data_IF_788670143639
#
_entry.id   IF_788670143639
#
_cell.length_a   1.000
_cell.length_b   1.000
_cell.length_c   1.000
_cell.angle_alpha   90.00
_cell.angle_beta   90.00
_cell.angle_gamma   90.00
#
_symmetry.space_group_name_H-M   'P 1'
#
loop_
_entity.id
_entity.type
_entity.pdbx_description
1 polymer ?
#
# COMPACT_ATOMS: atom_id res chain seq x y z
N UNK A 1 31.19 7.12 22.63
CA UNK A 1 31.26 5.28 22.51
C UNK A 1 29.77 4.75 23.23
N UNK A 2 28.89 3.74 22.30
CA UNK A 2 27.93 3.53 22.48
C UNK A 2 28.47 2.02 23.28
N UNK A 3 27.74 1.92 24.67
CA UNK A 3 27.78 1.10 25.78
C UNK A 3 27.35 -0.63 25.06
N UNK A 4 28.66 -1.29 25.23
CA UNK A 4 28.14 -2.71 24.62
C UNK A 4 27.61 -3.42 25.42
N UNK A 5 26.40 -3.64 25.77
CA UNK A 5 25.04 -4.48 26.96
C UNK A 5 26.05 -5.66 26.47
N UNK A 6 26.48 -6.08 27.24
CA UNK A 6 26.76 -7.83 27.48
C UNK A 6 25.60 -8.64 28.02
N UNK A 7 25.40 -9.20 26.71
CA UNK A 7 23.89 -9.86 26.40
C UNK A 7 24.59 -11.76 26.84
N UNK A 8 23.88 -11.79 27.88
CA UNK A 8 24.64 -13.45 28.72
C UNK A 8 23.82 -14.18 27.56
N UNK A 9 23.86 -15.24 27.57
CA UNK A 9 23.66 -16.50 26.73
C UNK A 9 22.19 -17.04 27.23
N UNK A 10 21.20 -16.85 26.57
CA UNK A 10 19.76 -18.06 27.04
C UNK A 10 20.28 -19.28 27.30
N UNK A 11 20.12 -19.60 28.64
CA UNK A 11 19.99 -21.53 28.95
C UNK A 11 19.33 -22.22 28.26
N UNK A 12 18.15 -22.10 27.83
CA UNK A 12 16.96 -22.59 27.56
C UNK A 12 15.93 -22.04 26.57
N UNK A 13 15.44 -22.72 25.73
CA UNK A 13 14.41 -22.42 25.03
C UNK A 13 13.48 -21.10 24.80
N UNK A 14 12.75 -21.56 26.41
CA UNK A 14 12.05 -20.66 26.93
C UNK A 14 12.97 -19.27 27.10
N UNK A 15 13.57 -19.10 27.51
CA UNK A 15 14.82 -18.22 27.96
C UNK A 15 15.18 -17.31 26.40
N UNK A 16 15.28 -17.94 25.47
CA UNK A 16 15.99 -17.50 24.22
C UNK A 16 14.43 -16.78 23.68
N UNK A 17 13.31 -17.16 23.62
CA UNK A 17 11.94 -16.81 22.92
C UNK A 17 11.84 -15.62 23.62
N UNK A 18 11.75 -15.12 25.12
CA UNK A 18 11.20 -14.34 25.72
C UNK A 18 12.35 -12.88 25.25
N UNK A 19 13.71 -13.66 25.13
CA UNK A 19 14.56 -12.61 25.25
C UNK A 19 14.23 -11.69 23.76
N UNK A 20 14.32 -12.98 22.57
CA UNK A 20 14.09 -12.43 21.42
C UNK A 20 12.73 -11.61 21.35
N UNK A 21 12.07 -11.93 21.77
CA UNK A 21 10.51 -11.22 22.05
C UNK A 21 10.55 -9.66 22.33
N UNK A 22 11.27 -9.80 24.17
CA UNK A 22 11.67 -8.30 24.72
C UNK A 22 12.65 -7.68 23.28
N UNK A 23 13.66 -8.45 22.69
CA UNK A 23 14.35 -7.28 21.61
C UNK A 23 13.72 -6.75 20.51
N UNK A 24 12.67 -7.85 19.73
CA UNK A 24 11.73 -7.34 18.71
C UNK A 24 10.70 -6.25 18.84
N UNK A 25 10.14 -6.36 20.30
CA UNK A 25 9.18 -5.26 21.07
C UNK A 25 9.89 -4.31 21.30
N UNK A 26 10.82 -4.15 22.18
CA UNK A 26 11.55 -3.24 22.30
C UNK A 26 12.50 -2.16 20.92
N UNK A 27 12.84 -2.91 20.15
CA UNK A 27 13.69 -2.30 18.79
C UNK A 27 12.01 -1.73 17.52
N UNK A 28 10.97 -2.07 17.84
CA UNK A 28 9.86 -1.70 17.36
C UNK A 28 9.36 -0.04 17.70
N UNK A 29 9.39 -0.44 19.20
CA UNK A 29 8.75 0.49 20.04
C UNK A 29 10.08 2.04 19.54
N UNK A 30 10.92 1.59 19.41
CA UNK A 30 11.86 2.69 19.31
C UNK A 30 11.75 3.26 18.01
N UNK A 31 11.57 2.44 16.97
CA UNK A 31 11.29 2.76 15.59
C UNK A 31 10.07 4.01 15.83
N UNK A 32 9.17 2.95 16.16
CA UNK A 32 8.00 3.89 16.30
C UNK A 32 7.87 5.67 16.81
N UNK A 33 8.86 5.03 18.06
CA UNK A 33 9.24 6.38 18.58
C UNK A 33 9.76 7.43 17.81
N UNK A 34 11.06 7.40 16.99
CA UNK A 34 11.55 7.67 15.82
C UNK A 34 10.89 8.42 14.61
N UNK A 35 10.20 7.33 14.27
CA UNK A 35 8.91 8.29 13.31
C UNK A 35 8.43 9.28 14.22
N UNK A 36 7.51 9.17 15.01
CA UNK A 36 6.61 9.68 15.58
C UNK A 36 7.66 11.36 15.65
N UNK A 37 8.58 10.81 16.43
CA UNK A 37 9.68 12.47 16.76
C UNK A 37 9.64 13.14 15.07
N UNK A 38 9.97 12.34 14.48
CA UNK A 38 10.14 13.25 12.88
C UNK A 38 9.20 13.69 12.15
N UNK A 39 7.83 12.70 11.99
CA UNK A 39 6.91 13.90 11.48
C UNK A 39 6.54 14.74 12.38
N UNK A 40 6.56 14.87 13.64
CA UNK A 40 6.15 16.06 14.76
C UNK A 40 7.26 17.46 14.52
N UNK A 41 8.26 17.00 14.37
CA UNK A 41 9.53 18.03 14.37
C UNK A 41 9.24 18.40 12.56
N UNK A 42 8.93 18.14 11.74
CA UNK A 42 8.18 18.40 10.47
C UNK A 42 7.25 19.04 11.06
N UNK A 43 6.07 18.69 11.45
CA UNK A 43 4.81 19.59 11.51
C UNK A 43 5.04 21.09 12.15
N UNK A 44 5.97 20.92 13.45
CA UNK A 44 6.23 22.37 13.91
C UNK A 44 7.08 22.97 12.80
N UNK A 45 8.04 22.33 12.45
CA UNK A 45 9.16 23.53 11.29
C UNK A 45 8.06 24.39 10.56
N UNK A 46 6.96 23.39 10.01
CA UNK A 46 6.11 23.89 8.95
C UNK A 46 5.15 24.95 9.92
N UNK A 47 4.27 24.78 10.88
CA UNK A 47 3.62 25.61 11.57
C UNK A 47 4.37 26.30 12.17
N UNK A 48 5.64 26.59 12.78
CA UNK A 48 6.66 27.83 12.63
C UNK A 48 6.52 28.65 11.84
N UNK A 49 6.94 28.32 10.63
CA UNK A 49 7.18 28.91 9.25
C UNK A 49 6.15 29.59 8.64
N UNK A 50 4.78 29.11 9.04
CA UNK A 50 3.45 29.20 8.21
C UNK A 50 3.17 30.52 9.55
N UNK A 51 3.27 30.25 10.69
CA UNK A 51 3.06 31.27 11.81
C UNK A 51 3.80 33.38 11.23
N UNK A 52 5.03 32.57 11.18
CA UNK A 52 5.93 33.79 11.00
C UNK A 52 5.43 34.93 9.79
N UNK A 53 4.86 33.99 8.76
CA UNK A 53 4.32 34.90 7.46
C UNK A 53 2.87 34.86 7.49
N UNK A 54 1.73 34.99 8.76
CA UNK A 54 0.77 34.85 9.08
C UNK A 54 -0.06 35.96 7.95
N UNK A 55 0.62 37.16 7.87
CA UNK A 55 0.32 38.30 7.37
C UNK A 55 0.00 38.36 6.07
N UNK A 56 0.80 37.70 4.91
CA UNK A 56 1.20 37.60 3.76
C UNK A 56 -0.01 36.63 3.25
N UNK A 57 -1.25 37.42 3.06
CA UNK A 57 -2.26 36.95 2.09
C UNK A 57 -1.75 36.16 1.02
N UNK A 58 -2.28 34.83 1.04
CA UNK A 58 -1.84 33.41 0.05
C UNK A 58 -0.54 32.78 0.07
N UNK A 59 0.45 33.35 1.37
CA UNK A 59 1.57 32.76 1.21
C UNK A 59 1.22 31.43 1.76
N UNK A 60 0.69 31.00 2.58
CA UNK A 60 0.62 29.62 3.18
C UNK A 60 0.13 28.29 2.61
N UNK A 61 -0.59 28.49 1.66
CA UNK A 61 -1.41 28.14 0.63
C UNK A 61 -0.33 27.55 -0.22
N UNK A 62 0.64 27.97 -1.01
CA UNK A 62 1.72 27.56 -1.71
C UNK A 62 3.62 27.46 -1.14
N UNK A 63 3.26 27.85 0.36
CA UNK A 63 3.92 26.73 1.10
C UNK A 63 4.31 25.41 1.14
N UNK A 64 3.58 24.29 1.53
CA UNK A 64 2.93 22.84 1.67
C UNK A 64 3.72 22.34 0.07
N UNK A 65 2.92 22.78 -1.03
CA UNK A 65 3.06 22.65 -2.61
C UNK A 65 3.96 22.47 -2.69
N UNK A 66 5.02 23.73 -2.33
CA UNK A 66 6.23 24.11 -2.51
C UNK A 66 7.41 22.96 -2.18
N UNK A 67 7.27 23.30 -0.96
CA UNK A 67 8.03 22.30 -0.15
C UNK A 67 7.97 20.91 0.11
N UNK A 68 6.89 20.44 -1.10
CA UNK A 68 6.49 19.08 -1.32
C UNK A 68 7.34 18.63 -2.12
N UNK A 69 6.98 19.20 -3.52
CA UNK A 69 7.86 19.41 -4.82
C UNK A 69 9.24 19.26 -4.57
N UNK A 70 10.27 20.18 -3.80
CA UNK A 70 11.06 20.72 -3.35
C UNK A 70 12.28 19.51 -2.87
N UNK A 71 11.22 19.21 -1.89
CA UNK A 71 11.80 17.78 -1.00
C UNK A 71 11.02 16.27 -1.58
N UNK A 72 10.79 16.60 -2.59
CA UNK A 72 10.42 14.81 -3.36
C UNK A 72 9.54 13.95 -2.46
N UNK A 73 8.53 14.77 -1.51
CA UNK A 73 7.78 13.96 -0.48
C UNK A 73 6.41 14.25 -0.93
N UNK A 74 5.97 13.17 -0.14
CA UNK A 74 4.16 13.48 -0.64
C UNK A 74 3.45 14.95 0.24
N UNK A 75 2.90 15.10 -0.57
CA UNK A 75 1.87 16.75 0.33
C UNK A 75 1.39 16.67 1.02
N UNK A 76 0.35 15.58 1.28
CA UNK A 76 -0.69 15.17 2.26
C UNK A 76 0.71 14.58 3.60
N UNK A 77 1.40 13.59 2.79
CA UNK A 77 2.22 13.88 4.53
C UNK A 77 2.47 15.23 5.31
N UNK A 78 3.59 16.15 4.55
CA UNK A 78 3.27 17.54 5.21
C UNK A 78 2.07 17.62 6.17
N UNK A 79 0.80 18.16 5.24
CA UNK A 79 -0.16 18.73 5.88
C UNK A 79 -1.02 17.86 7.30
N UNK A 80 -0.19 16.28 6.88
CA UNK A 80 -1.02 15.61 7.93
C UNK A 80 0.36 15.96 9.19
N UNK A 81 1.69 16.34 9.10
CA UNK A 81 2.35 16.54 9.83
C UNK A 81 2.33 17.84 10.89
N UNK A 82 1.46 18.57 9.82
CA UNK A 82 1.17 19.80 10.30
C UNK A 82 0.21 19.89 11.23
N UNK A 83 -1.15 19.23 10.71
CA UNK A 83 -2.59 19.12 11.52
C UNK A 83 -2.14 18.10 13.01
N UNK A 84 -0.91 17.19 13.03
CA UNK A 84 -0.91 16.42 14.06
C UNK A 84 -0.07 17.54 15.21
N UNK A 85 0.55 18.02 15.02
CA UNK A 85 1.31 19.44 15.64
C UNK A 85 0.39 20.49 16.47
N UNK A 86 -0.89 20.68 15.49
CA UNK A 86 -1.61 21.43 15.89
C UNK A 86 -2.99 20.85 16.98
N UNK A 87 -3.13 19.36 16.61
CA UNK A 87 -4.01 19.01 17.22
C UNK A 87 -3.39 18.65 18.73
N UNK A 88 -2.40 17.89 18.62
CA UNK A 88 -1.31 17.28 19.99
C UNK A 88 -0.49 18.10 20.09
N UNK A 89 -0.21 19.47 20.68
CA UNK A 89 0.53 20.11 20.95
C UNK A 89 1.91 20.10 21.75
N UNK A 90 1.09 18.92 22.55
CA UNK A 90 2.03 18.12 24.03
C UNK A 90 1.51 16.79 23.61
N UNK A 91 2.50 15.86 23.30
CA UNK A 91 2.47 14.58 23.36
C UNK A 91 2.79 14.04 24.98
N UNK A 92 2.12 14.19 25.94
CA UNK A 92 2.42 12.91 27.04
C UNK A 92 3.34 11.68 26.80
N UNK A 93 4.81 11.64 27.20
CA UNK A 93 5.50 11.18 26.83
C UNK A 93 5.73 9.51 27.25
N UNK A 94 3.78 9.20 27.85
CA UNK A 94 3.81 7.97 27.79
C UNK A 94 2.84 7.20 26.87
N UNK A 95 2.85 7.89 25.75
CA UNK A 95 1.37 7.62 24.65
C UNK A 95 2.74 5.69 24.36
N UNK A 96 1.66 5.16 24.06
CA UNK A 96 2.15 3.66 23.69
C UNK A 96 1.78 3.67 21.96
N UNK A 97 1.40 4.90 21.71
CA UNK A 97 0.51 5.02 20.22
C UNK A 97 1.71 5.26 19.38
N UNK A 98 2.10 4.46 18.06
CA UNK A 98 2.45 4.94 17.08
C UNK A 98 2.14 6.10 15.93
N UNK A 99 2.73 6.17 15.33
CA UNK A 99 2.85 7.39 14.36
C UNK A 99 1.22 7.03 13.33
N UNK A 100 1.11 6.03 13.41
CA UNK A 100 0.10 4.75 12.08
C UNK A 100 -1.66 5.44 13.15
N UNK A 101 -1.63 5.61 14.51
CA UNK A 101 -2.77 5.54 15.34
C UNK A 101 -3.14 7.37 15.40
N UNK A 102 -2.02 7.90 15.28
CA UNK A 102 -1.54 9.20 15.74
C UNK A 102 -2.92 9.91 14.09
N UNK A 103 -1.80 8.96 13.18
CA UNK A 103 -2.58 9.18 11.71
C UNK A 103 -4.11 9.30 11.35
N UNK A 104 -4.68 8.20 11.98
CA UNK A 104 -6.35 7.77 11.64
C UNK A 104 -6.93 8.92 13.17
N UNK A 105 -6.72 9.26 14.19
CA UNK A 105 -7.20 9.94 15.32
C UNK A 105 -7.10 11.51 14.54
N UNK A 106 -6.05 11.91 13.92
CA UNK A 106 -6.17 13.42 13.14
C UNK A 106 -7.13 13.29 12.46
N UNK A 107 -7.63 12.39 11.55
CA UNK A 107 -8.84 12.25 10.62
C UNK A 107 -10.48 12.59 11.30
N UNK A 108 -10.55 12.33 13.06
CA UNK A 108 -11.63 12.72 13.38
C UNK A 108 -11.35 13.95 13.88
N UNK A 109 -12.52 14.77 13.07
CA UNK A 109 -12.92 16.70 13.69
C UNK A 109 -12.96 16.78 14.78
N UNK A 110 -14.18 16.15 15.29
CA UNK A 110 -14.19 16.30 17.04
C UNK A 110 -13.40 15.96 17.70
N UNK A 111 -13.02 17.16 18.36
CA UNK A 111 -12.10 16.78 19.27
C UNK A 111 -12.08 16.17 20.62
N UNK A 112 -13.60 15.94 21.29
CA UNK A 112 -14.00 15.30 22.49
C UNK A 112 -13.74 13.88 21.92
N UNK A 113 -14.52 13.06 20.85
CA UNK A 113 -14.21 11.87 20.47
C UNK A 113 -13.26 11.33 20.24
N UNK A 114 -12.15 12.56 19.42
CA UNK A 114 -10.89 12.10 19.14
C UNK A 114 -9.94 11.51 20.48
N UNK A 115 -10.06 12.53 21.45
CA UNK A 115 -9.75 12.32 23.22
C UNK A 115 -10.34 10.53 23.62
N UNK A 116 -11.47 10.60 23.36
CA UNK A 116 -12.47 9.23 23.76
C UNK A 116 -11.27 8.23 23.22
N UNK A 117 -11.16 8.10 21.40
CA UNK A 117 -10.77 7.30 21.17
C UNK A 117 -9.54 7.34 21.54
N UNK A 118 -8.46 7.89 21.35
CA UNK A 118 -7.22 8.10 21.73
C UNK A 118 -7.04 7.28 23.06
N UNK A 119 -7.71 7.42 24.16
CA UNK A 119 -8.02 7.25 25.66
C UNK A 119 -8.11 5.34 25.33
N UNK A 120 -9.31 5.17 24.79
CA UNK A 120 -9.77 3.81 24.26
C UNK A 120 -8.59 2.95 23.78
N UNK A 121 -7.84 3.49 22.69
CA UNK A 121 -6.57 2.93 22.22
C UNK A 121 -5.79 2.44 22.90
N UNK A 122 -5.08 3.19 23.71
CA UNK A 122 -4.12 3.37 24.67
C UNK A 122 -4.39 1.90 25.97
N UNK A 123 -6.22 2.25 26.52
CA UNK A 123 -6.49 1.32 27.75
C UNK A 123 -6.94 -0.16 26.91
N UNK A 124 -6.97 -0.52 25.59
CA UNK A 124 -7.56 -1.31 25.10
C UNK A 124 -6.40 -1.73 24.31
N UNK A 125 -5.69 -1.49 24.24
CA UNK A 125 -4.23 -1.71 23.25
C UNK A 125 -4.48 -2.01 21.82
N UNK A 126 -5.79 -1.04 21.45
CA UNK A 126 -5.90 -1.08 20.14
C UNK A 126 -4.86 -1.30 19.27
N UNK A 127 -4.93 -2.35 18.49
CA UNK A 127 -3.91 -2.10 17.06
C UNK A 127 -4.53 -1.01 15.78
N UNK A 128 -3.62 -0.69 14.70
CA UNK A 128 -4.80 -0.06 14.16
C UNK A 128 -5.95 -0.21 12.82
N UNK A 129 -5.52 -1.28 12.95
CA UNK A 129 -7.09 -1.71 12.34
C UNK A 129 -8.51 -1.88 13.39
N UNK A 130 -8.30 -1.85 14.33
CA UNK A 130 -9.02 -1.49 15.62
C UNK A 130 -9.69 -0.02 15.84
N UNK A 131 -8.48 0.92 15.50
CA UNK A 131 -8.69 2.18 15.79
C UNK A 131 -9.57 2.39 14.51
N UNK A 132 -9.11 2.04 13.80
CA UNK A 132 -9.58 2.58 11.94
C UNK A 132 -11.11 2.42 11.70
N UNK A 133 -11.64 1.18 12.37
CA UNK A 133 -13.00 0.59 12.74
C UNK A 133 -13.58 1.80 13.28
N UNK A 134 -13.10 2.16 14.35
CA UNK A 134 -13.89 2.56 15.32
C UNK A 134 -13.79 4.08 14.82
N UNK A 135 -12.76 5.05 14.24
CA UNK A 135 -12.74 5.96 13.90
C UNK A 135 -14.06 5.89 12.86
N UNK A 136 -14.12 5.35 11.73
CA UNK A 136 -14.78 5.07 10.46
C UNK A 136 -16.27 5.03 11.17
N UNK A 137 -16.50 4.72 11.85
CA UNK A 137 -18.15 5.00 12.90
C UNK A 137 -18.52 5.66 13.23
N UNK A 138 -17.63 6.59 13.63
CA UNK A 138 -17.94 7.95 13.98
C UNK A 138 -17.95 8.49 12.94
N UNK A 139 -17.24 8.84 12.42
CA UNK A 139 -17.25 9.34 10.94
C UNK A 139 -18.59 9.37 10.02
N UNK A 140 -18.81 7.85 10.26
CA UNK A 140 -20.29 7.19 9.69
C UNK A 140 -21.32 8.19 10.40
N UNK A 141 -21.39 8.50 11.63
CA UNK A 141 -22.40 8.97 12.28
C UNK A 141 -22.69 10.57 12.54
N UNK A 142 -21.58 10.85 11.63
CA UNK A 142 -21.11 12.31 12.07
C UNK A 142 -22.03 13.03 10.28
N UNK A 143 -21.79 12.30 9.58
CA UNK A 143 -22.20 12.49 7.78
C UNK A 143 -23.96 13.03 7.95
N UNK A 144 -24.75 12.48 8.93
CA UNK A 144 -26.09 12.94 8.96
C UNK A 144 -26.59 13.86 9.83
N UNK A 145 -27.15 14.87 9.23
CA UNK A 145 -28.24 15.55 9.65
C UNK A 145 -29.10 15.88 8.68
N UNK A 146 -30.10 15.30 8.55
CA UNK A 146 -31.09 15.99 7.43
C UNK A 146 -31.73 14.87 5.82
N UNK A 147 -32.42 13.57 6.50
CA UNK A 147 -33.30 13.45 5.30
C UNK A 147 -34.26 12.34 6.12
N UNK A 148 -35.48 12.79 5.81
CA UNK A 148 -36.70 12.72 6.17
C UNK A 148 -36.85 10.86 6.35
N UNK A 149 -37.68 10.21 7.07
CA UNK A 149 -38.19 8.84 7.13
C UNK A 149 -38.92 8.33 6.20
N UNK A 150 -38.97 7.43 5.03
CA UNK A 150 -39.62 6.50 4.55
C UNK A 150 -39.41 5.63 3.80
N UNK A 151 -39.62 4.29 4.43
CA UNK A 151 -39.19 2.99 4.57
C UNK A 151 -39.01 2.44 3.26
N UNK A 152 -38.00 1.74 3.01
CA UNK A 152 -37.29 1.09 1.99
C UNK A 152 -36.04 0.10 2.34
N UNK A 153 -36.20 -0.92 2.21
CA UNK A 153 -34.92 -1.96 2.64
C UNK A 153 -34.30 -1.81 1.26
N UNK A 154 -33.09 -0.89 1.31
CA UNK A 154 -31.80 -1.26 -0.12
C UNK A 154 -30.79 -0.95 0.83
N UNK A 155 -29.81 -1.54 1.04
CA UNK A 155 -28.57 -1.50 1.29
C UNK A 155 -28.04 -0.41 0.49
N UNK A 156 -27.69 0.54 0.44
CA UNK A 156 -26.41 1.83 -0.08
C UNK A 156 -25.65 2.21 0.43
N UNK A 157 -24.62 1.74 0.72
CA UNK A 157 -23.31 1.77 1.11
C UNK A 157 -23.18 3.00 0.04
N UNK A 158 -22.23 4.56 0.34
CA UNK A 158 -22.34 5.12 -0.90
C UNK A 158 -21.38 4.64 -1.54
N UNK A 159 -21.70 5.05 -2.84
CA UNK A 159 -21.17 4.60 -4.05
C UNK A 159 -19.47 5.06 -4.08
N UNK A 160 -19.11 4.63 -3.81
CA UNK A 160 -17.25 5.06 -4.02
C UNK A 160 -17.04 4.84 -5.46
N UNK A 161 -16.11 5.86 -5.71
CA UNK A 161 -15.97 5.96 -7.05
C UNK A 161 -14.88 4.61 -7.40
N UNK A 162 -15.61 3.64 -8.60
CA UNK A 162 -14.83 2.44 -8.89
C UNK A 162 -13.45 2.28 -9.22
N UNK A 163 -12.88 1.23 -8.45
CA UNK A 163 -11.64 1.17 -8.87
C UNK A 163 -11.02 0.60 -10.16
N UNK A 164 -10.25 2.17 -10.41
CA UNK A 164 -9.70 2.25 -11.77
C UNK A 164 -8.61 0.95 -12.29
N UNK A 165 -9.04 0.23 -12.95
CA UNK A 165 -7.60 -0.94 -13.33
C UNK A 165 -6.30 -0.50 -13.74
N UNK A 166 -5.40 -1.22 -13.10
CA UNK A 166 -3.92 -0.72 -13.97
C UNK A 166 -3.82 -2.20 -14.57
N UNK A 167 -4.09 -1.95 -15.88
CA UNK A 167 -3.72 -2.87 -16.82
C UNK A 167 -2.86 -2.82 -18.25
N UNK A 168 -1.57 -3.33 -18.44
CA UNK A 168 -0.71 -2.97 -19.76
C UNK A 168 -0.33 -4.58 -19.99
N UNK A 169 0.82 -4.69 -20.80
CA UNK A 169 1.20 -6.06 -21.80
C UNK A 169 2.40 -6.30 -20.94
N UNK A 170 2.27 -7.23 -20.38
CA UNK A 170 3.28 -7.93 -19.64
C UNK A 170 4.33 -8.25 -20.73
N UNK A 171 5.96 -7.79 -19.85
CA UNK A 171 7.20 -8.11 -20.80
C UNK A 171 7.36 -6.86 -21.44
N UNK A 172 7.17 -5.80 -21.04
CA UNK A 172 7.54 -4.56 -21.26
C UNK A 172 8.65 -4.00 -19.77
N UNK A 173 9.51 -3.46 -20.02
CA UNK A 173 10.15 -2.75 -18.89
C UNK A 173 11.14 -1.81 -19.25
N UNK A 174 12.09 -1.46 -18.25
CA UNK A 174 12.37 0.02 -18.17
C UNK A 174 13.88 -0.26 -18.52
N UNK A 175 14.18 0.64 -19.20
CA UNK A 175 16.14 0.82 -19.20
C UNK A 175 16.53 1.73 -17.63
N UNK A 176 17.04 1.69 -16.82
CA UNK A 176 17.51 2.30 -15.77
C UNK A 176 19.00 1.82 -15.40
N UNK A 177 19.01 3.38 -14.80
CA UNK A 177 20.76 3.60 -14.75
C UNK A 177 20.92 3.40 -12.89
N UNK A 178 21.44 2.18 -12.75
CA UNK A 178 22.04 1.14 -11.49
C UNK A 178 23.23 1.26 -11.17
N UNK A 179 24.05 2.24 -10.16
CA UNK A 179 25.67 2.05 -9.71
C UNK A 179 25.98 2.67 -10.85
N UNK A 180 25.26 3.43 -11.86
CA UNK A 180 26.21 4.30 -12.94
C UNK A 180 26.12 3.21 -14.49
N UNK A 181 25.71 2.52 -14.56
CA UNK A 181 25.71 1.35 -15.17
C UNK A 181 23.83 1.07 -15.84
N UNK A 182 23.81 1.01 -17.42
CA UNK A 182 22.25 1.03 -17.74
C UNK A 182 22.09 -0.40 -17.69
N UNK A 183 20.97 -1.03 -17.02
CA UNK A 183 20.22 -2.05 -16.90
C UNK A 183 18.87 -2.05 -17.07
N UNK A 184 18.50 -3.40 -17.37
CA UNK A 184 16.64 -3.44 -17.72
C UNK A 184 16.31 -3.50 -16.40
N UNK A 185 15.15 -2.81 -15.99
CA UNK A 185 14.63 -2.88 -14.87
C UNK A 185 13.59 -3.99 -14.89
N UNK A 186 13.91 -5.07 -14.27
CA UNK A 186 12.66 -6.22 -14.69
C UNK A 186 12.01 -6.03 -13.24
N UNK A 187 11.89 -4.85 -12.36
CA UNK A 187 10.91 -5.26 -11.15
C UNK A 187 11.62 -5.87 -10.28
N UNK A 188 11.38 -5.74 -8.55
CA UNK A 188 12.16 -7.02 -7.75
C UNK A 188 13.21 -6.68 -7.55
N UNK A 189 13.67 -5.32 -7.33
CA UNK A 189 15.24 -5.25 -7.55
C UNK A 189 16.04 -6.18 -8.33
N UNK A 190 15.27 -6.31 -9.72
CA UNK A 190 16.45 -7.75 -10.52
C UNK A 190 16.57 -6.43 -11.61
N UNK A 191 17.94 -6.68 -11.80
CA UNK A 191 17.98 -6.01 -12.99
C UNK A 191 18.84 -6.94 -14.15
N UNK A 192 18.66 -6.49 -15.36
CA UNK A 192 19.38 -7.62 -16.48
C UNK A 192 20.32 -6.25 -17.52
N UNK A 193 22.09 -6.91 -16.70
CA UNK A 193 22.62 -6.14 -17.48
C UNK A 193 22.69 -6.05 -19.24
N UNK A 194 22.85 -4.63 -19.56
CA UNK A 194 23.14 -4.54 -21.07
C UNK A 194 24.51 -4.35 -21.22
N UNK A 195 25.10 -4.81 -20.82
CA UNK A 195 27.20 -4.69 -20.76
C UNK A 195 27.81 -3.74 -21.03
N UNK A 196 28.80 -3.53 -21.28
CA UNK A 196 29.68 -2.25 -21.05
C UNK A 196 29.22 -0.86 -22.08
N UNK A 197 28.50 -1.45 -23.41
CA UNK A 197 28.17 -0.56 -23.93
C UNK A 197 26.63 -0.18 -24.38
N UNK A 198 26.15 0.06 -23.06
CA UNK A 198 24.68 -0.08 -23.11
C UNK A 198 23.68 -0.75 -23.78
N UNK A 199 24.00 -1.22 -24.76
CA UNK A 199 23.06 -2.14 -25.97
C UNK A 199 22.90 -1.51 -26.96
N UNK A 200 23.42 0.31 -26.70
CA UNK A 200 22.58 0.94 -27.71
C UNK A 200 21.06 1.48 -27.25
N UNK A 201 21.01 1.69 -26.45
CA UNK A 201 19.91 1.90 -25.42
C UNK A 201 19.71 3.30 -24.16
N UNK A 202 18.93 3.93 -24.70
CA UNK A 202 19.02 4.87 -23.62
C UNK A 202 18.55 4.60 -21.96
N UNK A 203 18.67 5.42 -21.14
CA UNK A 203 17.99 5.73 -20.08
C UNK A 203 16.14 6.13 -19.82
N UNK A 204 15.63 5.74 -19.39
CA UNK A 204 13.87 5.54 -19.78
C UNK A 204 13.68 4.86 -21.16
N UNK A 205 14.52 4.34 -21.77
CA UNK A 205 13.61 3.52 -22.66
C UNK A 205 12.77 2.94 -22.77
N UNK A 206 11.63 2.41 -23.27
CA UNK A 206 10.85 0.89 -22.66
C UNK A 206 11.75 0.08 -23.89
N UNK A 207 11.76 -1.11 -23.11
CA UNK A 207 12.14 -2.44 -23.88
C UNK A 207 11.41 -3.46 -23.91
N UNK A 208 11.83 -4.57 -24.80
CA UNK A 208 11.19 -6.04 -24.45
C UNK A 208 12.25 -6.53 -24.43
N UNK A 209 11.85 -8.08 -23.41
CA UNK A 209 12.84 -9.01 -23.28
C UNK A 209 11.97 -10.41 -23.99
N UNK A 210 12.92 -10.75 -24.72
CA UNK A 210 12.10 -11.66 -25.72
C UNK A 210 12.56 -12.97 -25.02
N UNK A 211 12.16 -14.23 -25.38
CA UNK A 211 12.62 -15.97 -24.70
C UNK A 211 13.51 -15.96 -24.53
N UNK A 212 14.84 -15.42 -26.18
CA UNK A 212 16.25 -15.75 -25.49
C UNK A 212 17.01 -15.12 -25.00
N UNK A 213 16.21 -14.27 -24.56
CA UNK A 213 16.96 -12.95 -23.35
C UNK A 213 17.21 -11.44 -24.90
N UNK A 214 17.04 -12.06 -25.96
CA UNK A 214 17.42 -10.61 -26.83
C UNK A 214 16.66 -9.50 -26.62
N UNK A 215 16.88 -8.32 -26.42
CA UNK A 215 16.41 -6.93 -25.70
C UNK A 215 15.94 -5.95 -27.07
N UNK A 216 15.09 -5.48 -27.30
CA UNK A 216 14.51 -4.70 -28.45
C UNK A 216 13.80 -3.57 -28.03
N UNK A 217 13.70 -2.17 -28.51
CA UNK A 217 13.22 -1.17 -28.43
C UNK A 217 11.50 -1.83 -28.27
N UNK A 218 10.34 -1.38 -27.56
CA UNK A 218 8.87 -1.83 -27.20
C UNK A 218 8.15 -0.70 -27.91
N UNK A 219 8.41 -0.70 -29.74
CA UNK A 219 7.77 0.46 -30.04
C UNK A 219 5.91 0.38 -29.85
N UNK A 220 5.28 1.39 -29.24
CA UNK A 220 4.09 1.02 -29.16
C UNK A 220 3.62 1.29 -27.71
N UNK A 221 4.93 0.99 -26.92
CA UNK A 221 4.72 0.88 -25.62
C UNK A 221 4.22 2.08 -24.49
N UNK A 222 3.32 2.24 -23.57
CA UNK A 222 3.86 3.57 -22.76
C UNK A 222 3.88 2.53 -21.31
N UNK A 223 4.37 4.04 -20.47
CA UNK A 223 4.34 4.08 -19.56
C UNK A 223 3.47 3.00 -18.28
N UNK A 224 2.08 2.42 -19.11
CA UNK A 224 1.06 1.64 -18.40
C UNK A 224 1.45 0.23 -18.71
N UNK A 225 2.42 -0.19 -19.55
CA UNK A 225 2.60 -1.70 -19.89
C UNK A 225 3.69 -1.31 -19.09
N UNK A 226 5.04 -1.28 -17.89
CA UNK A 226 5.41 -1.26 -17.05
C UNK A 226 4.70 -1.92 -15.76
N UNK A 227 5.77 -2.89 -15.13
CA UNK A 227 5.42 -3.63 -14.30
C UNK A 227 4.18 -4.42 -13.90
N UNK A 228 3.48 -5.03 -15.52
CA UNK A 228 2.73 -6.19 -15.80
C UNK A 228 3.61 -7.37 -15.89
N UNK A 229 2.81 -8.40 -15.28
CA UNK A 229 3.69 -9.83 -14.83
C UNK A 229 2.81 -10.69 -15.41
N UNK A 230 3.17 -11.82 -16.15
CA UNK A 230 2.20 -13.23 -16.08
C UNK A 230 3.02 -14.00 -14.40
N UNK A 231 1.78 -14.44 -13.80
CA UNK A 231 1.95 -15.24 -12.64
C UNK A 231 1.29 -16.39 -12.43
N UNK A 232 1.60 -17.71 -11.90
CA UNK A 232 0.79 -18.45 -11.19
C UNK A 232 0.95 -17.67 -9.77
N UNK A 233 -0.74 -18.15 -9.39
CA UNK A 233 -0.87 -17.99 -7.99
C UNK A 233 -0.51 -19.68 -7.47
N UNK A 234 0.21 -19.89 -5.98
CA UNK A 234 0.67 -20.97 -5.64
C UNK A 234 -0.36 -21.16 -4.23
N UNK A 235 -0.68 -20.18 -3.63
CA UNK A 235 -1.45 -20.56 -2.16
C UNK A 235 -2.30 -18.96 -2.18
N UNK A 236 -3.50 -19.10 -2.11
CA UNK A 236 -4.45 -18.19 -1.67
C UNK A 236 -4.80 -18.32 -0.04
N UNK A 237 -4.07 -16.83 0.81
CA UNK A 237 -3.38 -16.99 2.10
C UNK A 237 -5.22 -16.50 2.73
N UNK A 238 -6.00 -15.32 2.44
CA UNK A 238 -6.82 -15.06 2.70
C UNK A 238 -7.70 -14.31 1.73
N UNK A 239 -8.79 -13.61 1.82
CA UNK A 239 -9.71 -13.69 0.54
C UNK A 239 -8.53 -12.36 -0.19
N UNK A 240 -7.40 -11.29 0.35
CA UNK A 240 -6.95 -10.49 -0.29
C UNK A 240 -5.37 -10.27 -0.49
N UNK A 241 -4.98 -11.52 -0.13
CA UNK A 241 -3.16 -11.92 0.36
C UNK A 241 -3.03 -13.26 -0.26
N UNK A 242 -2.06 -13.26 -1.32
CA UNK A 242 -1.58 -14.59 -2.30
C UNK A 242 -0.04 -14.64 -1.95
N UNK A 243 0.15 -15.95 -2.24
CA UNK A 243 1.85 -16.68 -2.73
C UNK A 243 1.59 -16.75 -4.08
N UNK A 244 2.58 -16.04 -5.05
CA UNK A 244 2.31 -15.86 -5.95
C UNK A 244 4.13 -16.30 -6.86
N UNK A 245 3.86 -17.17 -8.31
CA UNK A 245 5.29 -17.00 -9.15
C UNK A 245 4.92 -15.84 -9.92
N UNK A 246 5.79 -14.87 -9.94
CA UNK A 246 5.83 -14.31 -10.77
C UNK A 246 6.98 -14.33 -11.84
N UNK A 247 6.57 -14.33 -12.97
CA UNK A 247 7.37 -14.52 -14.34
C UNK A 247 8.04 -12.99 -14.71
N UNK A 248 9.23 -12.48 -14.24
CA UNK A 248 9.83 -11.44 -15.02
C UNK A 248 10.56 -11.40 -16.50
N UNK A 249 10.64 -12.92 -16.86
CA UNK A 249 11.03 -12.95 -18.34
C UNK A 249 10.98 -14.85 -18.17
N UNK A 250 11.18 -14.70 -19.41
CA UNK A 250 11.13 -16.50 -19.98
C UNK A 250 12.62 -17.14 -19.16
N UNK A 251 11.99 -18.17 -18.43
CA UNK A 251 13.19 -18.53 -17.31
C UNK A 251 13.92 -18.12 -16.18
N UNK A 252 13.45 -16.78 -16.19
CA UNK A 252 13.23 -15.72 -14.73
C UNK A 252 11.61 -15.43 -13.93
N UNK A 253 11.86 -16.35 -12.62
CA UNK A 253 11.01 -16.15 -12.05
C UNK A 253 11.35 -15.30 -10.00
N UNK A 254 10.18 -14.93 -9.59
CA UNK A 254 10.54 -14.91 -7.96
C UNK A 254 9.35 -15.49 -7.71
N UNK A 255 9.46 -15.56 -6.29
CA UNK A 255 8.21 -15.88 -5.27
C UNK A 255 7.76 -14.53 -4.58
N UNK A 256 6.43 -14.06 -4.91
CA UNK A 256 6.39 -12.88 -3.88
C UNK A 256 5.21 -13.38 -3.04
N UNK A 257 4.69 -12.25 -1.95
CA UNK A 257 3.80 -12.69 -1.11
C UNK A 257 2.67 -11.15 -1.97
N UNK A 258 1.72 -11.12 -2.82
CA UNK A 258 1.06 -9.95 -2.58
C UNK A 258 -0.39 -9.71 -2.27
N UNK A 259 -0.33 -8.82 -1.72
CA UNK A 259 -1.52 -8.05 -1.62
C UNK A 259 -2.89 -7.02 -2.35
N UNK A 260 -3.95 -7.64 -2.71
CA UNK A 260 -5.02 -6.79 -3.69
C UNK A 260 -4.86 -5.30 -3.17
N UNK A 261 -4.80 -4.22 -4.61
CA UNK A 261 -5.07 -3.24 -3.99
C UNK A 261 -6.30 -2.45 -4.11
N UNK A 262 -6.28 -1.27 -2.58
CA UNK A 262 -7.93 -0.59 -2.86
C UNK A 262 -9.10 -1.68 -2.35
N UNK A 263 -8.96 -2.49 -1.67
CA UNK A 263 -9.89 -3.01 -0.41
C UNK A 263 -9.05 -3.76 0.25
N UNK A 264 -9.85 -3.89 1.36
CA UNK A 264 -9.78 -4.91 2.29
C UNK A 264 -10.75 -6.02 3.01
N UNK A 265 -10.52 -7.41 2.60
CA UNK A 265 -11.16 -8.43 2.84
C UNK A 265 -11.36 -9.05 4.41
N UNK A 266 -12.70 -9.50 5.02
CA UNK A 266 -12.55 -9.82 6.29
C UNK A 266 -11.97 -10.69 6.45
N UNK A 267 -10.79 -10.84 7.86
CA UNK A 267 -9.79 -11.74 8.79
C UNK A 267 -10.63 -13.43 7.80
N UNK A 268 -9.75 -14.36 7.69
CA UNK A 268 -9.61 -16.06 7.74
C UNK A 268 -10.65 -16.28 8.64
N UNK A 269 -10.30 -16.14 9.97
CA UNK A 269 -11.01 -16.60 11.21
C UNK A 269 -12.61 -16.52 11.19
N UNK A 270 -12.94 -15.41 10.73
CA UNK A 270 -14.80 -15.08 10.22
C UNK A 270 -15.15 -16.17 9.19
N UNK A 271 -16.35 -15.78 9.30
CA UNK A 271 -17.37 -17.11 7.99
C UNK A 271 -17.46 -15.89 7.14
N UNK A 272 -17.66 -15.01 6.93
CA UNK A 272 -17.13 -13.68 5.51
C UNK A 272 -15.60 -13.89 5.43
N UNK A 273 -15.06 -14.09 5.96
CA UNK A 273 -13.22 -14.03 5.45
C UNK A 273 -13.03 -15.20 4.54
N UNK A 274 -13.75 -16.44 5.56
CA UNK A 274 -14.17 -17.63 4.71
C UNK A 274 -14.39 -18.15 3.44
N UNK A 275 -15.86 -17.23 3.57
CA UNK A 275 -16.60 -16.86 2.09
C UNK A 275 -15.52 -16.05 1.08
N UNK A 276 -14.95 -14.70 1.10
CA UNK A 276 -13.81 -14.43 0.60
C UNK A 276 -12.95 -15.41 -0.27
N UNK A 277 -11.98 -15.87 0.82
CA UNK A 277 -11.04 -16.97 0.01
C UNK A 277 -11.70 -17.83 -0.54
N UNK A 278 -12.98 -18.50 -0.47
CA UNK A 278 -13.51 -19.45 -1.16
C UNK A 278 -14.08 -18.76 -2.43
N UNK A 279 -14.19 -17.64 -2.48
CA UNK A 279 -14.78 -16.80 -4.18
C UNK A 279 -13.79 -16.56 -4.70
N UNK A 280 -12.32 -16.32 -4.38
CA UNK A 280 -11.06 -16.17 -4.71
C UNK A 280 -10.26 -17.57 -5.32
N UNK A 281 -10.88 -18.75 -4.41
CA UNK A 281 -10.42 -19.97 -4.75
C UNK A 281 -11.12 -20.29 -6.21
N UNK A 282 -12.26 -20.34 -6.07
CA UNK A 282 -13.06 -20.48 -7.36
C UNK A 282 -13.00 -19.75 -8.49
N UNK A 283 -12.47 -18.60 -8.49
CA UNK A 283 -12.48 -17.81 -9.65
C UNK A 283 -11.00 -18.10 -10.38
N UNK A 284 -10.04 -18.14 -9.10
CA UNK A 284 -8.52 -18.70 -9.77
C UNK A 284 -8.67 -19.82 -10.73
N UNK A 285 -9.28 -20.90 -9.91
CA UNK A 285 -9.68 -22.41 -10.63
C UNK A 285 -10.04 -22.38 -12.25
N UNK A 286 -10.84 -21.25 -12.09
CA UNK A 286 -11.55 -20.94 -13.71
C UNK A 286 -10.36 -20.08 -14.90
N UNK A 287 -9.46 -19.55 -14.24
CA UNK A 287 -8.68 -18.83 -14.81
C UNK A 287 -7.62 -19.44 -15.71
N UNK A 288 -7.53 -19.46 -16.95
CA UNK A 288 -6.46 -20.17 -18.08
C UNK A 288 -5.36 -19.19 -17.78
N UNK A 289 -5.20 -18.29 -17.66
CA UNK A 289 -4.13 -17.32 -17.56
C UNK A 289 -4.40 -15.87 -16.40
N UNK A 290 -3.49 -15.79 -16.08
CA UNK A 290 -3.27 -14.76 -14.45
C UNK A 290 -2.22 -14.03 -15.34
N UNK A 291 -2.68 -12.33 -15.03
CA UNK A 291 -1.56 -11.16 -15.18
C UNK A 291 -1.92 -10.36 -13.88
N UNK A 292 -0.82 -9.27 -13.65
CA UNK A 292 -0.87 -8.46 -12.65
C UNK A 292 -0.40 -7.21 -12.70
N UNK A 293 -0.72 -5.83 -12.52
CA UNK A 293 0.16 -4.75 -12.17
C UNK A 293 0.76 -4.75 -10.88
N UNK A 294 1.73 -4.86 -10.51
CA UNK A 294 2.34 -4.14 -9.37
C UNK A 294 3.82 -3.39 -9.46
N UNK A 295 3.87 -2.78 -8.49
CA UNK A 295 5.10 -1.71 -8.81
C UNK A 295 5.65 -1.69 -6.93
N UNK A 296 4.69 -1.74 -5.92
CA UNK A 296 6.23 -1.42 -5.00
C UNK A 296 5.13 -2.38 -3.83
N UNK A 297 5.72 -2.48 -2.71
CA UNK A 297 5.37 -3.25 -1.33
C UNK A 297 4.83 -2.51 -1.00
N UNK A 298 4.06 -3.12 0.34
CA UNK A 298 2.98 -2.30 1.38
C UNK A 298 4.35 -2.41 2.63
N UNK A 299 3.76 -2.04 3.83
CA UNK A 299 5.10 -2.01 4.73
C UNK A 299 4.89 -3.18 5.58
N UNK A 300 4.27 -4.30 5.52
CA UNK A 300 4.76 -5.69 5.81
C UNK A 300 5.17 -6.70 4.31
N UNK A 301 5.54 -5.98 3.77
CA UNK A 301 6.52 -6.37 2.28
C UNK A 301 5.54 -7.39 1.46
N UNK A 302 4.70 -7.45 1.43
CA UNK A 302 3.51 -7.45 0.11
C UNK A 302 3.46 -6.46 -0.63
N UNK A 303 3.67 -7.52 -1.94
CA UNK A 303 3.45 -6.03 -2.99
C UNK A 303 1.74 -5.96 -3.71
N UNK A 304 1.46 -4.83 -3.35
CA UNK A 304 0.26 -4.60 -4.07
C UNK A 304 -0.34 -4.41 -5.24
N UNK A 305 -1.17 -5.09 -5.69
CA UNK A 305 -1.52 -5.66 -6.86
C UNK A 305 -2.96 -5.41 -7.32
N UNK A 306 -2.88 -5.25 -8.12
CA UNK A 306 -4.10 -5.52 -9.44
C UNK A 306 -4.25 -6.65 -10.21
N UNK A 307 -4.81 -7.23 -10.52
CA UNK A 307 -5.00 -9.11 -10.85
C UNK A 307 -6.43 -9.33 -11.68
N UNK A 308 -5.98 -9.77 -12.86
CA UNK A 308 -6.71 -10.28 -14.19
C UNK A 308 -6.70 -11.63 -14.28
N UNK A 309 -7.73 -12.07 -14.25
CA UNK A 309 -7.91 -13.28 -14.82
C UNK A 309 -8.54 -13.46 -16.02
N UNK A 310 -7.92 -14.29 -16.66
CA UNK A 310 -8.27 -14.69 -18.20
C UNK A 310 -9.43 -15.79 -17.48
N UNK A 311 -10.53 -15.59 -18.55
CA UNK A 311 -11.52 -16.63 -18.67
C UNK A 311 -10.66 -17.65 -19.38
N UNK A 312 -11.41 -19.39 -18.40
CA UNK A 312 -11.40 -20.38 -18.90
C UNK A 312 -12.15 -20.58 -20.60
N UNK A 313 -12.08 -21.67 -21.55
CA UNK A 313 -12.76 -21.80 -21.76
C UNK A 313 -13.89 -22.61 -21.75
N UNK A 314 -15.14 -22.25 -21.02
CA UNK A 314 -16.14 -22.79 -21.20
C UNK A 314 -16.47 -23.37 -22.33
N UNK A 315 -17.85 -24.17 -22.72
CA UNK A 315 -18.68 -24.72 -23.80
C UNK A 315 -19.14 -24.41 -25.04
N UNK A 316 -19.41 -22.89 -23.75
CA UNK A 316 -19.88 -21.90 -24.77
C UNK A 316 -18.95 -21.39 -25.59
N UNK A 317 -18.17 -21.64 -26.92
CA UNK A 317 -16.61 -20.82 -27.65
C UNK A 317 -17.96 -19.80 -28.19
N UNK A 318 -17.47 -18.72 -28.19
CA UNK A 318 -18.33 -17.42 -28.65
C UNK A 318 -17.52 -16.38 -27.87
N UNK A 319 -17.33 -16.39 -26.20
CA UNK A 319 -16.57 -15.02 -25.52
C UNK A 319 -15.33 -15.04 -25.56
N UNK A 320 -15.15 -14.32 -26.49
CA UNK A 320 -13.80 -13.44 -26.00
C UNK A 320 -14.23 -12.53 -24.92
N UNK A 321 -14.01 -13.12 -23.70
CA UNK A 321 -14.55 -12.39 -22.86
C UNK A 321 -13.16 -11.74 -21.71
N UNK A 322 -13.62 -10.07 -21.50
CA UNK A 322 -12.19 -9.53 -21.04
C UNK A 322 -12.35 -10.31 -20.10
N UNK A 323 -10.95 -10.14 -19.71
CA UNK A 323 -10.54 -10.61 -18.39
C UNK A 323 -11.17 -10.02 -16.64
N UNK A 324 -11.50 -10.99 -16.30
CA UNK A 324 -12.13 -10.31 -14.43
C UNK A 324 -10.93 -9.58 -14.09
N UNK A 325 -11.30 -8.47 -13.55
CA UNK A 325 -10.42 -7.80 -12.77
C UNK A 325 -11.09 -8.34 -11.02
N UNK A 326 -9.88 -8.98 -10.01
CA UNK A 326 -10.17 -9.94 -9.17
C UNK A 326 -10.50 -8.73 -8.34
N UNK A 327 -9.64 -7.84 -8.02
CA UNK A 327 -10.20 -6.49 -6.91
C UNK A 327 -11.56 -6.09 -7.27
N UNK A 328 -12.41 -5.94 -8.62
CA UNK A 328 -13.25 -5.26 -8.38
C UNK A 328 -14.55 -6.58 -8.49
N UNK A 329 -14.40 -7.52 -8.75
CA UNK A 329 -15.05 -8.74 -8.62
C UNK A 329 -15.59 -9.22 -6.69
N UNK A 330 -14.01 -9.11 -6.00
CA UNK A 330 -14.31 -9.02 -4.77
C UNK A 330 -15.21 -7.90 -3.88
N UNK A 331 -15.02 -6.63 -4.76
CA UNK A 331 -16.09 -5.35 -3.83
C UNK A 331 -17.72 -5.51 -4.49
N UNK A 332 -17.68 -6.03 -5.88
CA UNK A 332 -19.00 -6.52 -6.19
C UNK A 332 -19.81 -7.43 -5.49
N UNK A 333 -19.12 -8.58 -5.23
CA UNK A 333 -19.42 -9.95 -4.45
C UNK A 333 -20.03 -9.86 -3.08
N UNK A 334 -19.38 -8.19 -2.50
CA UNK A 334 -19.79 -8.30 -0.70
C UNK A 334 -18.99 -8.87 -0.48
N UNK A 335 -17.55 -9.44 -0.98
CA UNK A 335 -16.90 -10.02 -0.18
C UNK A 335 -15.43 -9.38 0.29
N UNK A 336 -15.46 -7.83 0.19
CA UNK A 336 -14.69 -7.06 0.02
C UNK A 336 -15.01 -5.54 0.45
N UNK A 337 -14.58 -4.82 1.47
CA UNK A 337 -14.48 -3.43 1.49
C UNK A 337 -13.56 -2.49 0.73
N UNK A 338 -14.41 -1.51 0.50
CA UNK A 338 -12.78 -0.29 -0.08
C UNK A 338 -12.74 0.33 0.51
N UNK A 339 -11.08 0.00 1.10
CA UNK A 339 -10.02 0.89 1.17
C UNK A 339 -9.49 2.20 0.39
N UNK A 340 -9.60 3.14 1.59
CA UNK A 340 -9.42 4.49 1.78
C UNK A 340 -8.12 5.29 0.40
N UNK A 341 -7.93 5.89 -0.42
CA UNK A 341 -7.82 6.49 -1.63
C UNK A 341 -5.83 6.99 -1.58
N UNK A 342 -5.35 6.62 -0.13
CA UNK A 342 -3.81 6.79 0.17
C UNK A 342 -3.38 5.95 -0.18
N UNK A 343 -3.63 4.61 -0.46
CA UNK A 343 -3.18 3.50 -1.41
C UNK A 343 -3.14 3.91 -2.95
N UNK A 344 -3.95 4.75 -3.31
CA UNK A 344 -3.61 5.21 -4.42
C UNK A 344 -2.67 6.20 -5.30
N UNK A 345 -2.72 7.18 -3.78
CA UNK A 345 -2.24 8.41 -4.50
C UNK A 345 -0.76 8.49 -5.08
N UNK A 346 0.00 7.62 -4.67
CA UNK A 346 1.81 7.43 -4.84
C UNK A 346 1.96 6.59 -6.04
N UNK A 347 1.13 5.89 -6.71
CA UNK A 347 1.22 5.20 -7.68
C UNK A 347 1.67 6.10 -9.35
N UNK A 348 2.52 7.01 -9.62
CA UNK A 348 2.80 7.53 -10.58
C UNK A 348 3.77 6.57 -11.05
N UNK A 349 3.48 5.33 -11.73
CA UNK A 349 4.86 4.95 -12.58
C UNK A 349 6.06 5.59 -12.94
N UNK A 350 6.86 5.63 -12.17
CA UNK A 350 8.38 6.82 -12.40
C UNK A 350 9.03 6.97 -11.06
N UNK A 351 8.39 6.88 -9.71
CA UNK A 351 9.08 7.26 -8.40
C UNK A 351 9.22 6.19 -7.69
N UNK A 352 10.34 5.48 -8.32
CA UNK A 352 11.65 4.71 -7.24
C UNK A 352 12.77 5.17 -8.06
N UNK A 353 13.05 6.11 -7.13
CA UNK A 353 14.80 6.42 -6.80
C UNK A 353 15.12 5.22 -5.53
#
# INVERSE_FOLDING_TARGET
>A
MPERTIILPPKTFAELTAQVRTALISGQRHVDRAYLETYRTTGRLIDAHLLLYKERAGYGEKVIPRLARELEVNERLLYRCLRFVREYPILTGRSELSWAHYRLLIEVADRAQRKTLEADACRLRWNCDELERSVRAINAINVTPGASANGGVTSLAPAHAPLVPRRGVPGVYRVAKIDGVLAVDLGFACYLDLGAEGGGFAEGQLVRVDGNGRITPAAGASKADLFNYRVEIGKVVDGDTFWVKIYLRPRQWTKQKLRLRGLDCPELSTAEGKAAKRFVDALVAQATAITINTTKPDKYDRYLADVFLAPGRGDNAGATGEPVYLNHALLEGGHAVRKDAWEFGDWEPGLIK
#
